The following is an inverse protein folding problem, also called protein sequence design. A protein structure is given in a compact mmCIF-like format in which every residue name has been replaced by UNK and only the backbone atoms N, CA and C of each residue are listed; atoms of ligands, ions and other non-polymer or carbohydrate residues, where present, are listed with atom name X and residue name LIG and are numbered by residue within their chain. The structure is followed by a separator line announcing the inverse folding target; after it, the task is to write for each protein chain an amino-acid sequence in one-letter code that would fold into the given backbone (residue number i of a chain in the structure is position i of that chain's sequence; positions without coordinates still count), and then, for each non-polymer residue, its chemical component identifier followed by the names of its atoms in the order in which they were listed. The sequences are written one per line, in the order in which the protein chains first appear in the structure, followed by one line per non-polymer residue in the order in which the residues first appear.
data_IF_807910655405
#
_entry.id   IF_807910655405
#
_cell.length_a   1.000
_cell.length_b   1.000
_cell.length_c   1.000
_cell.angle_alpha   90.00
_cell.angle_beta   90.00
_cell.angle_gamma   90.00
#
_symmetry.space_group_name_H-M   'P 1'
#
loop_
_entity.id
_entity.type
_entity.pdbx_description
1 polymer ?
#
# COMPACT_ATOMS: atom_id res chain seq x y z
N UNK A 1 -47.98 -39.60 -9.13
CA UNK A 1 -47.31 -39.01 -8.71
C UNK A 1 -46.06 -38.63 -9.72
N UNK A 2 -46.21 -37.84 -10.84
CA UNK A 2 -45.67 -35.91 -10.21
C UNK A 2 -44.58 -36.20 -9.77
N UNK A 3 -43.16 -35.72 -10.31
CA UNK A 3 -42.21 -35.02 -9.88
C UNK A 3 -41.43 -35.13 -11.70
N UNK A 4 -41.83 -34.14 -12.57
CA UNK A 4 -40.59 -32.83 -12.36
C UNK A 4 -39.62 -32.88 -13.33
N UNK A 5 -39.46 -32.28 -14.20
CA UNK A 5 -38.35 -31.83 -15.08
C UNK A 5 -37.46 -30.97 -14.81
N UNK A 6 -35.90 -31.04 -14.77
CA UNK A 6 -35.26 -29.99 -15.20
C UNK A 6 -33.91 -30.80 -15.66
N UNK A 7 -33.15 -30.61 -16.64
CA UNK A 7 -32.77 -29.51 -17.07
C UNK A 7 -31.42 -28.91 -16.84
N UNK A 8 -30.25 -29.60 -17.42
CA UNK A 8 -29.45 -29.42 -17.12
C UNK A 8 -28.56 -28.62 -18.00
N UNK A 9 -29.11 -27.35 -18.81
CA UNK A 9 -28.19 -26.48 -19.69
C UNK A 9 -26.84 -25.82 -18.45
N UNK A 10 -25.71 -26.98 -18.85
CA UNK A 10 -24.78 -26.22 -18.79
C UNK A 10 -24.26 -24.75 -19.55
N UNK A 11 -24.98 -24.04 -18.94
CA UNK A 11 -24.39 -22.37 -19.86
C UNK A 11 -23.29 -22.01 -19.65
N UNK A 12 -22.27 -22.50 -20.56
CA UNK A 12 -20.87 -22.45 -20.47
C UNK A 12 -20.89 -20.82 -20.87
N UNK A 13 -21.36 -19.72 -19.63
CA UNK A 13 -21.27 -18.65 -19.92
C UNK A 13 -19.59 -18.30 -20.36
N UNK A 14 -19.00 -18.21 -21.47
CA UNK A 14 -18.19 -17.69 -21.78
C UNK A 14 -18.23 -15.75 -22.22
N UNK A 15 -17.17 -15.09 -20.70
CA UNK A 15 -17.44 -14.12 -20.41
C UNK A 15 -17.04 -13.51 -21.44
N UNK A 16 -17.53 -12.84 -22.04
CA UNK A 16 -17.97 -12.12 -23.37
C UNK A 16 -16.17 -11.31 -23.41
N UNK A 17 -15.15 -11.74 -24.14
CA UNK A 17 -14.20 -10.80 -23.74
C UNK A 17 -14.62 -9.25 -24.30
N UNK A 18 -13.91 -8.37 -23.70
CA UNK A 18 -14.62 -6.89 -23.62
C UNK A 18 -13.83 -6.24 -25.16
N UNK A 19 -14.70 -5.51 -25.40
CA UNK A 19 -14.35 -5.13 -26.85
C UNK A 19 -13.33 -4.10 -26.84
N UNK A 20 -11.95 -4.05 -27.45
CA UNK A 20 -10.67 -3.19 -27.56
C UNK A 20 -11.64 -1.90 -27.57
N UNK A 21 -12.45 -1.38 -27.95
CA UNK A 21 -13.22 -0.19 -28.23
C UNK A 21 -13.94 0.33 -27.24
N UNK A 22 -14.30 -0.44 -26.68
CA UNK A 22 -14.71 -0.23 -25.49
C UNK A 22 -13.82 0.01 -24.50
N UNK A 23 -12.85 -0.30 -23.93
CA UNK A 23 -11.87 -0.49 -23.14
C UNK A 23 -10.96 1.29 -23.50
N UNK A 24 -10.58 1.35 -24.37
CA UNK A 24 -10.31 3.11 -24.97
C UNK A 24 -11.40 3.88 -24.66
N UNK A 25 -12.59 3.83 -24.82
CA UNK A 25 -13.52 4.53 -24.80
C UNK A 25 -13.66 5.01 -23.75
N UNK A 26 -13.94 3.99 -22.44
CA UNK A 26 -13.97 4.01 -21.27
C UNK A 26 -12.74 4.80 -20.24
N UNK A 27 -11.67 4.40 -20.29
CA UNK A 27 -10.43 5.26 -20.46
C UNK A 27 -10.38 6.55 -21.02
N UNK A 28 -11.16 6.92 -22.04
CA UNK A 28 -10.81 8.54 -22.61
C UNK A 28 -11.83 8.94 -21.82
N UNK A 29 -13.10 8.44 -21.68
CA UNK A 29 -14.19 8.73 -20.99
C UNK A 29 -13.48 9.33 -19.19
N UNK A 30 -13.28 8.49 -19.15
CA UNK A 30 -12.76 8.82 -17.12
C UNK A 30 -11.67 9.81 -17.50
N UNK A 31 -10.00 9.62 -18.45
CA UNK A 31 -9.54 10.46 -18.46
C UNK A 31 -9.52 12.03 -18.71
N UNK A 32 -11.15 12.17 -19.60
CA UNK A 32 -11.50 13.33 -19.75
C UNK A 32 -12.53 14.01 -18.85
N UNK A 33 -12.79 13.42 -18.22
CA UNK A 33 -13.80 13.83 -16.98
C UNK A 33 -13.08 14.27 -16.22
N UNK A 34 -12.01 13.34 -15.58
CA UNK A 34 -10.66 13.71 -14.68
C UNK A 34 -10.36 15.40 -14.77
N UNK A 35 -9.65 15.32 -16.38
CA UNK A 35 -9.18 16.75 -16.62
C UNK A 35 -10.09 17.77 -16.76
N UNK A 36 -11.37 17.90 -16.90
CA UNK A 36 -12.50 18.67 -16.37
C UNK A 36 -12.15 19.33 -15.24
N UNK A 37 -11.53 18.49 -14.11
CA UNK A 37 -12.05 18.89 -12.68
C UNK A 37 -10.64 19.19 -12.17
N UNK A 38 -9.77 19.23 -13.01
CA UNK A 38 -8.50 19.66 -12.40
C UNK A 38 -8.57 21.20 -12.24
N UNK A 39 -8.35 21.68 -10.82
CA UNK A 39 -8.13 23.41 -11.15
C UNK A 39 -6.78 24.07 -11.52
N UNK A 40 -5.87 23.14 -11.35
CA UNK A 40 -4.87 23.49 -11.93
C UNK A 40 -4.01 23.10 -13.35
N UNK A 41 -3.47 23.57 -13.77
CA UNK A 41 -2.59 22.66 -15.12
C UNK A 41 -0.97 22.22 -14.40
N UNK A 42 -1.20 21.48 -13.66
CA UNK A 42 0.44 21.31 -13.12
C UNK A 42 0.25 20.24 -13.79
N UNK A 43 1.86 19.80 -14.18
CA UNK A 43 2.35 18.37 -14.85
C UNK A 43 2.58 17.72 -13.73
N UNK A 44 2.18 17.66 -12.58
CA UNK A 44 2.11 16.56 -11.62
C UNK A 44 0.73 15.71 -11.92
N UNK A 45 -0.12 16.53 -12.05
CA UNK A 45 -1.65 16.12 -12.05
C UNK A 45 -2.19 15.07 -13.65
N UNK A 46 -1.45 15.68 -14.23
CA UNK A 46 -1.48 15.08 -15.35
C UNK A 46 -0.84 14.14 -16.08
N UNK A 47 0.82 13.75 -15.25
CA UNK A 47 1.25 12.51 -15.14
C UNK A 47 0.46 11.88 -14.10
N UNK A 48 -0.19 11.73 -13.29
CA UNK A 48 -1.04 11.51 -12.52
C UNK A 48 -2.38 10.67 -13.48
N UNK A 49 -2.83 11.49 -13.87
CA UNK A 49 -3.98 10.95 -15.38
C UNK A 49 -3.80 9.98 -16.16
N UNK A 50 -2.57 10.28 -16.91
CA UNK A 50 -1.68 9.26 -17.17
C UNK A 50 -1.49 8.23 -16.59
N UNK A 51 -0.93 7.93 -15.58
CA UNK A 51 -0.64 7.19 -14.84
C UNK A 51 -1.61 6.28 -14.17
N UNK A 52 -3.17 6.64 -14.15
CA UNK A 52 -4.55 6.29 -13.39
C UNK A 52 -5.26 5.88 -14.83
N UNK A 53 -4.98 6.13 -15.87
CA UNK A 53 -5.97 6.11 -17.13
C UNK A 53 -5.89 5.23 -18.10
N UNK A 54 -4.76 5.81 -18.72
CA UNK A 54 -3.71 5.32 -19.86
C UNK A 54 -2.93 4.07 -19.22
N UNK A 55 -1.79 4.26 -18.71
CA UNK A 55 -0.63 3.64 -18.03
C UNK A 55 -1.21 1.94 -17.94
N UNK A 56 -2.51 1.60 -17.54
CA UNK A 56 -3.08 0.29 -17.58
C UNK A 56 -3.20 -0.65 -18.81
N UNK A 57 -3.82 0.20 -19.65
CA UNK A 57 -3.55 0.39 -20.86
C UNK A 57 -2.46 -0.41 -21.99
N UNK A 58 -1.19 -0.15 -21.40
CA UNK A 58 0.10 0.03 -22.13
C UNK A 58 0.68 -1.24 -22.11
N UNK A 59 1.42 -2.16 -22.99
CA UNK A 59 2.04 -3.30 -22.68
C UNK A 59 3.26 -2.83 -23.14
N UNK A 60 3.53 -2.45 -21.35
CA UNK A 60 5.19 -1.75 -21.28
C UNK A 60 6.15 -3.18 -21.56
N UNK A 61 5.82 -4.24 -21.62
CA UNK A 61 6.64 -5.52 -21.73
C UNK A 61 7.13 -5.61 -22.80
N UNK A 62 5.75 -5.57 -23.82
CA UNK A 62 5.97 -5.39 -25.77
C UNK A 62 7.17 -5.09 -26.18
N UNK A 63 6.20 -3.31 -25.72
CA UNK A 63 7.01 -1.99 -26.20
C UNK A 63 8.34 -2.09 -26.22
N UNK A 64 8.92 -2.88 -24.92
CA UNK A 64 10.41 -2.60 -24.39
C UNK A 64 10.97 -3.40 -25.21
N UNK A 65 11.05 -4.60 -25.32
CA UNK A 65 11.13 -5.77 -26.00
C UNK A 65 11.48 -5.27 -27.51
N UNK A 66 10.60 -4.81 -28.13
CA UNK A 66 10.49 -4.14 -29.63
C UNK A 66 11.31 -2.58 -30.06
N UNK A 67 11.43 -1.91 -28.99
CA UNK A 67 12.28 -0.73 -28.55
C UNK A 67 13.75 -1.40 -28.22
N UNK A 68 14.31 -2.05 -27.73
CA UNK A 68 15.66 -2.62 -27.12
C UNK A 68 15.95 -3.65 -28.67
N UNK A 69 15.03 -4.09 -29.05
CA UNK A 69 15.03 -5.04 -30.34
C UNK A 69 16.13 -6.54 -30.08
N UNK A 70 17.41 -6.32 -30.48
CA UNK A 70 18.57 -7.15 -30.62
C UNK A 70 19.03 -7.36 -29.21
N UNK A 71 19.14 -5.89 -28.74
CA UNK A 71 19.56 -5.72 -27.54
C UNK A 71 18.76 -5.98 -26.21
N UNK A 72 17.56 -6.18 -26.27
CA UNK A 72 16.71 -6.92 -25.53
C UNK A 72 17.07 -8.57 -24.99
N UNK A 73 17.47 -9.16 -25.94
CA UNK A 73 18.20 -10.79 -25.67
C UNK A 73 19.63 -10.70 -24.80
N UNK A 74 20.28 -9.59 -25.01
CA UNK A 74 21.80 -9.83 -24.22
C UNK A 74 21.63 -8.94 -22.86
N UNK A 75 20.40 -8.32 -22.78
CA UNK A 75 20.31 -7.38 -21.67
C UNK A 75 20.53 -8.58 -20.23
N UNK A 76 21.12 -7.96 -19.04
CA UNK A 76 20.47 -8.74 -18.05
C UNK A 76 19.24 -8.74 -17.52
N UNK A 77 18.69 -9.36 -16.57
CA UNK A 77 17.37 -9.14 -15.35
C UNK A 77 17.29 -7.90 -14.89
N UNK A 78 18.30 -7.23 -14.46
CA UNK A 78 18.04 -5.95 -13.94
C UNK A 78 18.03 -4.85 -14.75
N UNK A 79 18.94 -5.06 -16.15
CA UNK A 79 18.73 -3.89 -17.48
C UNK A 79 17.68 -3.82 -18.00
N UNK A 80 16.64 -5.32 -18.23
CA UNK A 80 15.07 -4.80 -18.35
C UNK A 80 14.60 -4.53 -17.63
N UNK A 81 14.78 -5.13 -16.30
CA UNK A 81 13.69 -4.21 -15.66
C UNK A 81 14.09 -2.43 -15.26
N UNK A 82 15.09 -2.17 -14.94
CA UNK A 82 15.69 -0.73 -15.28
C UNK A 82 15.32 -0.17 -16.80
N UNK A 83 15.45 -0.66 -17.75
CA UNK A 83 14.34 0.02 -19.10
C UNK A 83 13.19 0.23 -18.97
N UNK A 84 12.47 -1.00 -18.48
CA UNK A 84 11.04 -1.11 -18.54
C UNK A 84 10.16 0.36 -17.54
N UNK A 85 11.38 0.41 -16.63
CA UNK A 85 10.75 1.57 -15.40
C UNK A 85 10.76 3.13 -16.00
N UNK A 86 12.22 2.68 -16.66
CA UNK A 86 12.45 4.16 -16.93
C UNK A 86 11.99 4.75 -18.10
N UNK A 87 11.73 3.45 -19.03
CA UNK A 87 11.04 4.08 -20.16
C UNK A 87 9.51 4.05 -20.21
N UNK A 88 8.94 3.27 -19.27
CA UNK A 88 7.39 3.72 -18.93
C UNK A 88 7.12 5.21 -18.27
N UNK A 89 8.57 5.59 -17.38
CA UNK A 89 8.60 7.17 -16.79
C UNK A 89 8.38 8.35 -17.77
N UNK A 90 9.27 7.70 -18.62
CA UNK A 90 9.70 8.80 -20.13
C UNK A 90 8.37 8.89 -20.62
N UNK A 91 7.90 7.79 -21.12
CA UNK A 91 6.97 7.84 -21.76
C UNK A 91 5.42 8.36 -21.26
N UNK A 92 5.34 8.29 -19.60
CA UNK A 92 4.30 8.85 -18.82
C UNK A 92 4.40 10.32 -18.91
N UNK A 93 5.74 10.96 -18.75
CA UNK A 93 6.12 12.11 -18.68
C UNK A 93 5.92 12.95 -20.14
N UNK A 94 6.93 12.35 -20.77
CA UNK A 94 5.96 12.70 -22.36
C UNK A 94 4.65 12.92 -22.74
N UNK A 95 3.53 11.82 -22.73
CA UNK A 95 2.31 11.93 -22.59
C UNK A 95 1.41 13.05 -22.03
N UNK A 96 2.10 13.47 -20.94
CA UNK A 96 1.43 14.10 -19.58
C UNK A 96 2.33 15.53 -20.51
N UNK A 97 3.25 15.76 -20.91
CA UNK A 97 3.38 16.85 -21.57
C UNK A 97 2.67 17.59 -22.93
N UNK A 98 2.58 16.11 -23.74
CA UNK A 98 2.16 16.72 -24.97
C UNK A 98 0.43 16.89 -24.24
N UNK A 99 -0.49 16.37 -23.58
CA UNK A 99 -1.70 16.38 -23.22
C UNK A 99 -1.67 17.76 -22.03
N UNK A 100 -0.91 18.35 -21.58
CA UNK A 100 -0.82 19.71 -20.89
C UNK A 100 -0.62 20.50 -21.71
N UNK A 101 0.01 20.54 -22.81
CA UNK A 101 0.42 21.46 -23.46
C UNK A 101 -0.39 22.17 -24.46
N UNK A 102 -1.17 20.96 -25.00
CA UNK A 102 -2.15 20.99 -26.13
C UNK A 102 -4.05 21.02 -25.59
N UNK A 103 -4.25 20.58 -24.24
CA UNK A 103 -5.42 20.56 -23.70
C UNK A 103 -6.33 19.88 -24.49
N UNK A 104 -6.69 18.76 -25.39
CA UNK A 104 -7.96 18.76 -25.88
C UNK A 104 -9.58 19.05 -25.34
N UNK A 105 -10.14 19.40 -25.57
CA UNK A 105 -11.57 19.18 -24.94
C UNK A 105 -12.59 18.05 -25.69
N UNK A 106 -12.24 17.73 -26.97
CA UNK A 106 -12.45 16.62 -27.08
C UNK A 106 -12.84 15.34 -28.00
N UNK A 107 -12.80 14.12 -27.51
CA UNK A 107 -12.56 12.91 -28.45
C UNK A 107 -13.79 12.07 -28.79
N UNK A 108 -13.19 11.69 -30.00
CA UNK A 108 -14.47 10.52 -30.70
C UNK A 108 -12.98 9.53 -31.17
N UNK A 109 -13.89 8.17 -30.97
CA UNK A 109 -13.63 7.34 -31.98
C UNK A 109 -13.71 6.98 -33.47
N UNK A 110 -13.14 6.86 -34.37
CA UNK A 110 -14.06 7.06 -35.73
C UNK A 110 -14.00 5.60 -36.48
N UNK A 111 -13.16 4.81 -36.12
CA UNK A 111 -13.06 3.43 -36.45
C UNK A 111 -12.09 2.62 -35.94
N UNK A 112 -12.83 1.25 -35.65
CA UNK A 112 -12.14 0.18 -34.86
C UNK A 112 -11.62 -1.05 -36.45
N UNK A 113 -10.33 -1.54 -36.51
CA UNK A 113 -10.28 -2.62 -37.47
C UNK A 113 -9.55 -3.88 -36.84
N UNK A 114 -9.90 -5.18 -37.29
CA UNK A 114 -9.12 -6.18 -36.58
C UNK A 114 -7.96 -6.59 -37.54
N UNK A 115 -6.89 -7.45 -37.42
CA UNK A 115 -6.30 -8.65 -38.43
C UNK A 115 -7.75 -9.74 -38.38
N UNK A 116 -6.78 -10.83 -38.98
CA UNK A 116 -7.74 -11.55 -39.87
C UNK A 116 -7.70 -12.85 -38.61
N UNK A 117 -6.96 -12.80 -37.37
CA UNK A 117 -7.15 -13.86 -36.52
C UNK A 117 -7.72 -13.22 -35.22
N UNK A 118 -8.24 -11.75 -35.59
CA UNK A 118 -8.49 -11.20 -34.27
C UNK A 118 -8.02 -10.82 -32.93
N UNK A 119 -6.73 -11.09 -32.72
CA UNK A 119 -5.90 -11.21 -31.78
C UNK A 119 -4.74 -9.50 -32.00
N UNK A 120 -5.13 -8.91 -32.40
CA UNK A 120 -4.66 -7.08 -33.17
C UNK A 120 -5.92 -6.63 -32.97
N UNK A 121 -5.89 -5.33 -32.79
CA UNK A 121 -6.75 -4.43 -33.00
C UNK A 121 -6.03 -2.88 -34.05
N UNK A 122 -6.69 -2.34 -34.51
CA UNK A 122 -6.34 -0.76 -34.56
C UNK A 122 -7.83 0.11 -34.55
N UNK A 123 -7.69 1.03 -33.50
CA UNK A 123 -8.77 2.14 -33.15
C UNK A 123 -7.91 3.55 -33.63
N UNK A 124 -8.68 3.81 -34.59
CA UNK A 124 -8.33 5.28 -34.86
C UNK A 124 -9.41 6.25 -34.12
N UNK A 125 -8.59 7.26 -33.37
CA UNK A 125 -9.38 8.35 -32.48
C UNK A 125 -9.09 9.75 -33.28
N UNK A 126 -9.78 10.63 -32.69
CA UNK A 126 -9.96 12.26 -33.22
C UNK A 126 -9.89 12.65 -32.08
N UNK A 127 -8.97 13.61 -31.35
CA UNK A 127 -8.78 14.64 -30.68
C UNK A 127 -8.99 15.89 -30.94
N UNK A 128 -9.87 17.03 -30.23
CA UNK A 128 -9.66 18.12 -30.96
C UNK A 128 -9.87 19.39 -30.00
N UNK A 129 -9.53 20.76 -30.30
CA UNK A 129 -9.10 21.64 -29.68
C UNK A 129 -9.50 23.15 -30.63
N UNK A 130 -10.51 23.69 -30.19
CA UNK A 130 -10.58 25.07 -30.78
C UNK A 130 -10.62 24.78 -32.13
N UNK A 131 -11.06 24.24 -32.75
CA UNK A 131 -11.43 24.30 -34.44
C UNK A 131 -10.14 23.22 -34.77
N UNK A 132 -8.93 23.08 -34.01
CA UNK A 132 -8.07 22.16 -34.60
C UNK A 132 -8.25 20.95 -33.89
N UNK A 133 -8.10 19.17 -35.15
CA UNK A 133 -8.62 18.36 -34.91
C UNK A 133 -7.21 17.41 -35.12
N UNK A 134 -6.96 16.66 -34.28
CA UNK A 134 -5.31 15.38 -34.47
C UNK A 134 -5.83 13.94 -34.34
N UNK A 135 -5.86 13.14 -35.73
CA UNK A 135 -6.29 11.90 -35.39
C UNK A 135 -4.90 11.40 -35.03
N UNK A 136 -5.10 10.03 -34.59
CA UNK A 136 -4.21 9.41 -33.64
C UNK A 136 -4.71 7.47 -33.93
N UNK A 137 -4.03 6.70 -34.56
CA UNK A 137 -4.18 5.12 -34.25
C UNK A 137 -3.34 4.36 -33.25
N UNK A 138 -4.44 4.09 -32.51
CA UNK A 138 -4.11 3.60 -31.19
C UNK A 138 -3.67 1.97 -31.78
N UNK A 139 -2.43 1.04 -32.05
CA UNK A 139 -2.63 -0.39 -32.23
C UNK A 139 -2.55 -1.04 -30.76
N UNK A 140 -3.44 -2.30 -31.04
CA UNK A 140 -3.63 -2.91 -29.45
C UNK A 140 -3.29 -4.34 -30.04
N UNK A 141 -3.29 -5.25 -29.13
CA UNK A 141 -2.75 -6.73 -29.03
C UNK A 141 -3.74 -7.03 -27.79
N UNK A 142 -4.13 -8.41 -28.08
CA UNK A 142 -4.45 -9.44 -27.37
C UNK A 142 -3.62 -9.94 -26.02
N UNK A 143 -3.29 -10.28 -25.00
CA UNK A 143 -2.45 -10.47 -24.46
C UNK A 143 -3.36 -11.04 -22.86
N UNK A 144 -3.14 -12.21 -22.26
CA UNK A 144 -3.98 -13.05 -21.45
C UNK A 144 -5.41 -12.66 -21.58
N UNK A 145 -5.76 -13.03 -22.52
CA UNK A 145 -7.48 -12.52 -22.49
C UNK A 145 -7.82 -10.80 -22.46
N UNK A 146 -6.79 -9.79 -22.26
CA UNK A 146 -6.63 -8.52 -22.06
C UNK A 146 -6.30 -7.53 -23.61
N UNK A 147 -6.87 -6.60 -23.95
CA UNK A 147 -6.71 -5.62 -25.00
C UNK A 147 -5.21 -4.75 -24.01
N UNK A 148 -4.42 -4.61 -24.58
CA UNK A 148 -3.10 -3.94 -24.51
C UNK A 148 -2.77 -2.95 -25.63
N UNK A 149 -2.52 -1.82 -25.44
CA UNK A 149 -1.32 -0.83 -26.62
C UNK A 149 -0.29 -0.57 -26.38
N UNK A 150 0.17 -1.61 -27.82
CA UNK A 150 1.83 -1.74 -27.94
C UNK A 150 2.20 -0.53 -29.03
N UNK A 151 1.85 0.44 -29.75
CA UNK A 151 1.85 0.95 -30.27
C UNK A 151 0.80 2.27 -30.65
N UNK A 152 1.71 3.91 -31.46
CA UNK A 152 0.58 4.85 -31.65
C UNK A 152 0.87 5.19 -32.59
N UNK A 153 0.13 5.58 -33.57
CA UNK A 153 0.51 6.43 -34.91
C UNK A 153 -0.01 8.18 -34.83
N UNK A 154 0.59 8.97 -35.38
CA UNK A 154 0.20 10.33 -35.74
C UNK A 154 0.73 10.46 -37.27
N UNK A 155 0.20 11.06 -37.75
CA UNK A 155 0.31 11.53 -39.09
C UNK A 155 1.43 10.37 -39.60
N UNK A 156 0.62 8.57 -39.48
CA UNK A 156 1.70 7.56 -40.18
C UNK A 156 2.58 7.17 -39.80
N UNK A 157 2.96 8.42 -38.57
CA UNK A 157 4.49 8.20 -38.08
C UNK A 157 4.08 6.98 -36.78
N UNK A 158 4.67 6.35 -36.34
CA UNK A 158 4.90 5.18 -35.43
C UNK A 158 6.04 5.57 -33.99
N UNK A 159 5.57 5.72 -33.03
CA UNK A 159 5.65 6.27 -31.31
C UNK A 159 6.79 5.04 -31.16
N UNK A 160 6.31 3.91 -31.22
CA UNK A 160 7.23 2.86 -31.41
C UNK A 160 8.24 2.80 -31.98
N UNK A 161 8.12 3.22 -32.95
CA UNK A 161 9.20 2.84 -34.42
C UNK A 161 10.31 3.90 -33.94
N UNK A 162 9.65 5.85 -33.58
CA UNK A 162 10.50 6.45 -33.16
C UNK A 162 11.43 5.97 -32.15
N UNK A 163 11.27 5.67 -30.83
CA UNK A 163 11.27 5.15 -30.04
C UNK A 163 12.65 4.20 -30.06
N UNK A 164 12.31 3.01 -30.65
CA UNK A 164 13.44 2.16 -31.46
C UNK A 164 14.54 2.56 -32.13
N UNK A 165 14.39 3.73 -33.09
CA UNK A 165 15.44 4.25 -33.70
C UNK A 165 16.31 5.02 -32.92
N UNK A 166 15.63 5.78 -31.97
CA UNK A 166 16.10 6.88 -30.72
C UNK A 166 17.20 5.65 -29.76
N UNK A 167 16.81 4.84 -29.57
CA UNK A 167 17.21 4.07 -28.68
C UNK A 167 18.24 3.04 -29.34
N UNK A 168 17.95 2.64 -30.32
CA UNK A 168 18.89 2.02 -30.95
C UNK A 168 20.19 2.91 -31.35
N UNK A 169 20.22 4.05 -31.89
CA UNK A 169 20.91 5.30 -31.93
C UNK A 169 21.77 5.85 -30.73
N UNK A 170 21.56 5.83 -29.69
CA UNK A 170 22.06 5.79 -28.18
C UNK A 170 23.03 4.53 -28.06
N UNK A 171 22.15 3.68 -28.00
CA UNK A 171 22.98 2.05 -27.58
C UNK A 171 24.03 1.72 -28.37
N UNK A 172 23.78 2.08 -29.54
CA UNK A 172 25.03 1.84 -30.91
C UNK A 172 26.07 3.03 -30.11
N UNK A 173 25.79 4.26 -30.00
CA UNK A 173 26.86 5.23 -29.57
C UNK A 173 28.06 4.87 -28.50
N UNK A 174 26.79 4.65 -26.79
CA UNK A 174 27.26 4.65 -26.35
C UNK A 174 27.25 3.55 -25.43
N UNK A 175 26.82 2.40 -25.40
CA UNK A 175 26.25 1.17 -24.84
C UNK A 175 25.13 0.75 -24.22
N UNK A 176 24.07 -0.11 -23.67
CA UNK A 176 22.75 0.05 -22.98
C UNK A 176 23.27 0.38 -21.69
N UNK A 177 24.34 0.52 -21.14
CA UNK A 177 24.40 0.68 -19.87
C UNK A 177 24.42 2.37 -19.40
N UNK A 178 25.11 3.06 -20.44
CA UNK A 178 25.09 4.38 -20.22
C UNK A 178 23.63 5.11 -21.12
N UNK A 179 23.21 4.46 -21.61
CA UNK A 179 22.09 4.68 -21.78
C UNK A 179 20.69 4.28 -21.13
N UNK A 180 20.88 3.74 -20.50
CA UNK A 180 19.97 3.56 -19.42
C UNK A 180 19.98 4.53 -18.39
N UNK A 181 21.39 4.48 -17.79
CA UNK A 181 21.69 5.61 -16.84
C UNK A 181 21.47 6.88 -17.23
N UNK A 182 21.45 7.42 -18.34
CA UNK A 182 20.86 8.73 -18.88
C UNK A 182 19.51 8.40 -18.86
N UNK A 183 18.61 7.67 -19.27
CA UNK A 183 17.02 7.89 -19.71
C UNK A 183 16.65 7.50 -17.94
N UNK A 184 17.38 7.15 -16.97
CA UNK A 184 16.77 6.55 -15.84
C UNK A 184 17.42 8.43 -14.62
N UNK A 185 17.83 9.24 -14.85
CA UNK A 185 18.44 10.04 -14.35
C UNK A 185 18.00 11.20 -14.74
N UNK A 186 17.13 11.09 -16.29
CA UNK A 186 16.54 12.09 -17.01
C UNK A 186 14.75 11.97 -16.29
N UNK A 187 14.56 11.01 -16.23
CA UNK A 187 13.27 9.86 -15.38
C UNK A 187 13.31 9.42 -14.75
N UNK A 188 13.92 10.03 -13.13
CA UNK A 188 14.22 9.36 -11.80
C UNK A 188 12.88 9.52 -11.74
N UNK A 189 12.35 7.84 -10.69
CA UNK A 189 11.24 7.78 -9.88
C UNK A 189 11.49 9.02 -8.61
N UNK A 190 10.20 9.53 -8.73
CA UNK A 190 10.07 10.37 -8.25
C UNK A 190 9.67 9.80 -6.54
N UNK A 191 10.53 9.57 -5.87
CA UNK A 191 10.36 9.50 -4.28
C UNK A 191 9.76 10.29 -3.47
N UNK A 192 8.69 10.35 -2.62
CA UNK A 192 7.96 10.69 -2.07
C UNK A 192 8.50 10.88 -0.89
N UNK A 193 8.97 11.87 -0.37
CA UNK A 193 9.18 11.46 1.24
C UNK A 193 8.58 12.09 2.39
N UNK A 194 8.39 11.01 3.43
CA UNK A 194 7.39 11.17 4.42
C UNK A 194 8.42 11.08 5.83
N UNK A 195 7.95 12.16 6.95
CA UNK A 195 8.48 11.70 8.14
C UNK A 195 7.24 10.99 9.48
N UNK A 196 7.56 9.41 9.46
CA UNK A 196 6.71 8.67 10.44
C UNK A 196 7.54 8.83 11.74
N UNK A 197 6.23 8.41 12.71
CA UNK A 197 6.79 9.05 14.03
C UNK A 197 5.76 7.73 15.12
N UNK A 198 6.43 7.79 16.05
CA UNK A 198 6.09 6.92 17.41
C UNK A 198 6.57 6.68 18.33
N UNK A 199 6.19 5.98 19.33
CA UNK A 199 6.32 6.03 20.94
C UNK A 199 6.98 4.25 21.11
N UNK A 200 8.02 4.36 21.49
CA UNK A 200 9.12 3.37 21.88
C UNK A 200 8.00 1.78 22.61
N UNK A 201 7.69 1.12 21.80
CA UNK A 201 6.93 0.08 21.83
C UNK A 201 7.67 -1.23 21.38
N UNK A 202 8.42 -1.85 22.19
CA UNK A 202 8.65 -3.06 21.66
C UNK A 202 7.78 -4.43 21.40
N UNK A 203 7.38 -5.32 20.71
CA UNK A 203 8.33 -5.17 19.60
C UNK A 203 8.32 -4.65 18.31
N UNK A 204 7.00 -3.72 18.25
CA UNK A 204 6.65 -3.36 17.47
C UNK A 204 7.71 -1.92 17.10
N UNK A 205 7.72 -0.97 17.85
CA UNK A 205 8.45 0.08 17.35
C UNK A 205 10.07 0.41 18.59
N UNK A 206 10.86 0.63 18.24
CA UNK A 206 12.06 0.72 19.37
C UNK A 206 13.20 0.56 18.07
N UNK A 207 14.38 1.97 18.55
CA UNK A 207 15.54 2.48 18.21
C UNK A 207 16.50 1.03 18.04
N UNK A 208 16.55 0.51 19.33
CA UNK A 208 17.26 -0.22 19.46
C UNK A 208 16.86 -2.08 18.91
N UNK A 209 15.89 -2.08 17.89
CA UNK A 209 15.68 -3.34 17.53
C UNK A 209 15.90 -3.43 16.10
N UNK A 210 16.30 -4.60 14.83
CA UNK A 210 16.56 -4.28 14.34
C UNK A 210 15.58 -4.11 13.17
N UNK A 211 16.31 -3.53 12.30
CA UNK A 211 14.58 -2.23 11.59
C UNK A 211 14.08 -1.69 11.50
N UNK A 212 14.15 -1.21 13.73
CA UNK A 212 13.48 -0.49 14.09
C UNK A 212 12.11 -0.80 14.58
N UNK A 213 11.71 -2.54 14.40
CA UNK A 213 10.69 -2.97 15.05
C UNK A 213 9.76 -3.38 14.10
N UNK A 214 8.90 -4.45 14.35
CA UNK A 214 7.50 -5.09 13.23
C UNK A 214 6.91 -3.73 12.81
N UNK A 215 6.20 -2.90 13.39
CA UNK A 215 5.39 -2.04 12.62
C UNK A 215 6.18 -0.83 11.80
N UNK A 216 7.44 -0.67 12.07
CA UNK A 216 8.33 0.14 11.78
C UNK A 216 8.80 -0.41 10.18
N UNK A 217 9.61 -1.86 9.97
CA UNK A 217 9.91 -2.47 8.88
C UNK A 217 8.59 -2.59 7.70
N UNK A 218 7.02 -2.71 8.56
CA UNK A 218 6.16 -3.37 7.86
C UNK A 218 6.08 -2.06 7.10
N UNK A 219 5.51 -1.06 7.92
CA UNK A 219 5.25 0.29 7.41
C UNK A 219 5.81 0.76 5.74
N UNK A 220 7.09 0.80 6.64
CA UNK A 220 8.35 1.29 5.87
C UNK A 220 8.53 0.73 4.18
N UNK A 221 8.36 -1.06 4.43
CA UNK A 221 8.62 -1.83 3.09
C UNK A 221 6.45 -2.03 2.41
N UNK A 222 5.60 -1.21 3.33
CA UNK A 222 4.58 -1.02 2.22
C UNK A 222 4.52 0.22 1.59
N UNK A 223 5.12 1.38 2.13
CA UNK A 223 5.06 2.90 1.97
C UNK A 223 5.70 2.68 0.73
N UNK A 224 7.43 1.88 1.06
CA UNK A 224 8.30 1.73 -0.07
C UNK A 224 8.10 1.60 -1.75
N UNK A 225 6.66 0.29 -1.33
CA UNK A 225 6.43 -0.36 -2.50
C UNK A 225 5.25 0.74 -3.32
N UNK A 226 4.74 1.47 -2.13
CA UNK A 226 4.19 2.79 -2.89
C UNK A 226 4.94 3.87 -3.15
N UNK A 227 5.95 4.01 -3.24
CA UNK A 227 7.09 4.65 -4.17
C UNK A 227 7.26 6.21 -2.99
N UNK A 228 6.66 5.99 -2.01
CA UNK A 228 7.44 6.69 -0.74
C UNK A 228 8.60 6.27 0.21
N UNK A 229 9.44 7.05 0.24
CA UNK A 229 10.60 6.84 1.36
C UNK A 229 10.34 7.50 2.66
N UNK A 230 10.70 6.59 3.73
CA UNK A 230 9.95 7.13 5.40
C UNK A 230 11.57 7.39 6.18
N UNK A 231 11.08 8.45 6.83
CA UNK A 231 11.90 9.06 8.23
C UNK A 231 11.77 8.65 9.54
N UNK A 232 11.89 7.72 10.50
CA UNK A 232 11.34 7.26 11.63
C UNK A 232 12.07 8.73 12.55
N UNK A 233 10.89 8.69 13.41
CA UNK A 233 10.89 9.89 14.36
C UNK A 233 10.41 9.25 15.89
N UNK A 234 11.51 9.34 16.83
CA UNK A 234 10.63 7.89 18.25
C UNK A 234 10.73 9.91 18.94
N UNK A 235 8.88 9.75 19.27
CA UNK A 235 9.26 10.77 20.72
C UNK A 235 7.84 10.17 21.43
N UNK A 236 7.35 10.74 22.29
CA UNK A 236 6.55 10.18 22.95
C UNK A 236 5.33 10.49 22.69
N UNK A 237 4.12 9.62 23.07
CA UNK A 237 3.09 9.79 22.18
C UNK A 237 2.27 11.18 21.82
N UNK A 238 2.19 11.74 23.02
CA UNK A 238 1.54 13.33 23.18
C UNK A 238 2.55 14.37 22.07
N UNK A 239 3.57 14.45 22.18
CA UNK A 239 4.58 14.69 21.27
C UNK A 239 4.46 14.05 20.01
N UNK A 240 4.12 12.95 19.07
CA UNK A 240 3.73 12.38 18.06
C UNK A 240 2.37 13.11 17.56
N UNK A 241 1.77 13.29 18.44
CA UNK A 241 0.13 13.67 17.82
C UNK A 241 0.23 15.78 18.00
N UNK A 242 1.02 16.32 18.65
CA UNK A 242 1.45 17.31 18.90
C UNK A 242 2.12 17.84 17.25
N UNK A 243 3.18 17.15 16.82
CA UNK A 243 4.28 17.19 15.81
C UNK A 243 3.43 16.90 14.18
N UNK A 244 2.12 15.55 14.86
CA UNK A 244 1.28 15.47 13.66
C UNK A 244 0.30 16.54 13.66
N UNK A 245 -0.18 17.39 14.19
CA UNK A 245 -1.16 18.88 14.07
C UNK A 245 -0.67 19.63 13.89
N UNK A 246 0.62 19.91 13.52
CA UNK A 246 1.71 21.02 13.16
C UNK A 246 2.46 20.74 11.93
N UNK A 247 2.13 19.39 11.35
CA UNK A 247 2.46 18.95 9.92
C UNK A 247 3.99 18.65 9.92
N UNK A 248 4.65 18.69 11.21
CA UNK A 248 6.32 17.70 11.73
C UNK A 248 6.49 16.63 11.14
N UNK A 249 5.12 15.83 11.09
CA UNK A 249 4.88 14.43 11.34
C UNK A 249 3.64 14.36 10.53
N UNK A 250 4.23 13.39 9.08
CA UNK A 250 2.72 12.90 8.16
C UNK A 250 1.90 11.77 8.67
N UNK A 251 2.69 10.93 9.58
CA UNK A 251 2.17 9.83 9.98
C UNK A 251 2.63 9.27 11.28
N UNK A 252 1.70 8.92 12.10
CA UNK A 252 1.82 8.15 12.70
C UNK A 252 1.94 6.21 12.49
N UNK A 253 2.72 6.22 13.32
CA UNK A 253 3.63 4.22 12.71
C UNK A 253 2.51 3.39 13.18
N UNK A 254 2.03 3.69 14.29
CA UNK A 254 1.05 2.83 15.04
C UNK A 254 0.06 3.28 15.79
N UNK A 255 -1.06 3.13 15.67
CA UNK A 255 -2.05 3.69 16.39
C UNK A 255 -3.29 2.49 16.64
N UNK A 256 -3.73 2.38 17.89
CA UNK A 256 -5.15 1.65 17.86
C UNK A 256 -6.11 2.74 17.89
N UNK A 257 -7.22 2.18 17.00
CA UNK A 257 -8.60 2.83 16.04
C UNK A 257 -9.18 2.92 17.76
N UNK A 258 -9.56 4.52 17.56
CA UNK A 258 -11.48 4.69 18.68
C UNK A 258 -11.58 5.91 18.44
N UNK A 259 -12.75 6.30 19.11
CA UNK A 259 -13.84 7.54 18.51
C UNK A 259 -13.17 8.65 18.73
N UNK A 260 -12.02 8.54 19.76
CA UNK A 260 -12.07 10.24 19.86
C UNK A 260 -10.68 10.70 19.03
N UNK A 261 -10.02 9.74 18.72
CA UNK A 261 -8.60 9.61 17.77
C UNK A 261 -9.42 9.75 16.40
N UNK A 262 -10.15 9.28 15.91
CA UNK A 262 -11.21 9.43 14.72
C UNK A 262 -12.00 10.92 14.74
N UNK A 263 -11.52 11.68 15.28
CA UNK A 263 -12.59 13.01 15.07
C UNK A 263 -11.21 13.37 14.47
N UNK A 264 -9.77 13.62 14.68
CA UNK A 264 -8.81 14.48 13.74
C UNK A 264 -7.73 13.96 13.06
N UNK A 265 -8.07 12.19 13.37
CA UNK A 265 -7.22 11.32 12.26
C UNK A 265 -7.77 10.50 11.23
N UNK A 266 -7.23 10.40 10.14
CA UNK A 266 -7.55 9.46 9.63
C UNK A 266 -6.75 8.57 9.40
N UNK A 267 -7.41 6.51 9.22
CA UNK A 267 -6.39 5.86 9.64
C UNK A 267 -6.59 4.84 8.50
N UNK A 268 -5.62 3.84 8.09
CA UNK A 268 -5.68 3.17 7.09
C UNK A 268 -6.64 1.81 7.51
N UNK A 269 -6.44 0.74 6.39
CA UNK A 269 -6.63 -0.51 6.80
C UNK A 269 -6.04 -0.88 8.03
N UNK A 270 -6.40 -1.59 8.83
CA UNK A 270 -5.03 -2.68 10.00
C UNK A 270 -4.56 -3.49 8.92
N UNK A 271 -2.85 -2.90 9.43
CA UNK A 271 -1.69 -4.06 9.30
C UNK A 271 -1.64 -5.24 10.45
N UNK A 272 -1.96 -4.66 11.38
CA UNK A 272 -1.92 -5.98 12.18
C UNK A 272 -2.91 -5.47 13.34
N UNK A 273 -3.09 -6.87 14.35
CA UNK A 273 -4.01 -6.84 15.04
C UNK A 273 -3.60 -7.34 16.51
N UNK A 274 -3.25 -6.19 17.86
CA UNK A 274 -2.90 -6.45 18.73
C UNK A 274 -3.86 -7.20 19.79
N UNK A 275 -3.47 -8.23 20.37
CA UNK A 275 -4.15 -9.39 21.07
C UNK A 275 -3.51 -8.80 22.67
N UNK A 276 -4.94 -8.14 24.01
CA UNK A 276 -4.80 -7.72 24.78
C UNK A 276 -5.01 -9.09 25.51
N UNK A 277 -4.00 -9.39 26.85
CA UNK A 277 -4.22 -10.33 27.54
C UNK A 277 -4.24 -10.12 28.76
N UNK A 278 -4.57 -11.18 29.53
CA UNK A 278 -3.77 -10.48 31.22
C UNK A 278 -2.88 -11.35 31.33
N UNK A 279 -1.89 -10.56 32.54
CA UNK A 279 -0.71 -11.21 32.88
C UNK A 279 -0.59 -11.27 34.45
N UNK A 280 -0.28 -12.30 35.14
CA UNK A 280 -0.58 -12.51 36.52
C UNK A 280 1.10 -13.09 37.02
N UNK A 281 0.67 -13.42 38.14
CA UNK A 281 1.83 -14.07 38.66
C UNK A 281 1.92 -15.82 38.41
N UNK A 282 2.66 -16.14 38.18
CA UNK A 282 2.82 -18.29 38.03
C UNK A 282 2.35 -18.55 38.43
N UNK A 283 1.65 -18.32 39.89
CA UNK A 283 0.71 -18.85 40.97
C UNK A 283 -0.37 -18.60 40.62
N UNK A 284 -0.69 -17.39 39.95
CA UNK A 284 -1.90 -16.94 39.94
C UNK A 284 -3.18 -17.88 39.16
N UNK A 285 -4.49 -17.35 39.81
CA UNK A 285 -5.88 -18.45 39.31
C UNK A 285 -6.53 -17.76 38.98
N UNK A 286 -6.75 -16.68 38.78
CA UNK A 286 -7.26 -15.64 38.00
C UNK A 286 -8.40 -16.35 36.72
N UNK A 287 -9.69 -16.64 36.52
CA UNK A 287 -10.33 -16.85 35.38
C UNK A 287 -9.77 -15.95 34.50
N UNK A 288 -9.42 -16.28 33.50
CA UNK A 288 -8.66 -15.14 32.08
C UNK A 288 -9.51 -15.67 30.75
N UNK A 289 -10.81 -16.74 30.89
CA UNK A 289 -11.05 -16.99 29.99
C UNK A 289 -12.12 -16.21 28.73
N UNK A 290 -12.23 -15.22 29.28
CA UNK A 290 -12.69 -13.87 28.64
C UNK A 290 -12.62 -12.41 29.38
N UNK A 291 -13.32 -11.31 29.00
CA UNK A 291 -13.08 -10.08 30.06
C UNK A 291 -13.74 -10.05 31.17
N UNK A 292 -15.13 -11.01 30.96
CA UNK A 292 -16.46 -10.42 31.98
C UNK A 292 -16.01 -11.25 33.01
N UNK A 293 -15.39 -12.55 32.59
CA UNK A 293 -15.56 -13.28 34.12
C UNK A 293 -14.19 -12.70 34.72
N UNK A 294 -13.04 -12.39 34.18
CA UNK A 294 -11.60 -11.77 34.99
C UNK A 294 -12.67 -10.33 35.80
N UNK A 295 -13.05 -9.52 35.29
CA UNK A 295 -13.52 -8.30 35.87
C UNK A 295 -14.18 -8.81 37.07
N UNK A 296 -15.27 -10.29 37.22
CA UNK A 296 -16.20 -9.97 38.04
C UNK A 296 -15.89 -10.73 39.16
N UNK A 297 -14.10 -11.24 39.25
CA UNK A 297 -13.45 -11.07 40.33
C UNK A 297 -12.59 -10.59 41.03
N UNK A 298 -13.02 -9.16 40.50
CA UNK A 298 -12.95 -7.59 41.50
C UNK A 298 -11.28 -7.88 41.89
N UNK A 299 -10.49 -8.78 41.25
CA UNK A 299 -9.03 -7.95 41.54
C UNK A 299 -8.12 -7.00 40.79
N UNK A 300 -6.86 -6.82 41.56
CA UNK A 300 -6.38 -5.63 41.27
C UNK A 300 -5.81 -5.40 39.91
N UNK A 301 -5.90 -4.42 39.40
CA UNK A 301 -5.51 -4.35 37.48
C UNK A 301 -4.54 -3.47 37.18
N UNK A 302 -3.67 -3.39 36.76
CA UNK A 302 -2.65 -2.67 36.39
C UNK A 302 -2.54 -2.51 34.84
N UNK A 303 -2.44 -1.71 34.05
CA UNK A 303 -3.09 -0.48 32.77
C UNK A 303 -1.93 0.26 32.59
N UNK A 304 -1.55 0.48 31.26
CA UNK A 304 -0.50 1.48 30.97
C UNK A 304 -0.85 2.22 30.61
N UNK A 305 -0.78 3.79 30.75
CA UNK A 305 -1.48 4.92 30.40
C UNK A 305 -1.60 5.48 29.29
N UNK A 306 -0.79 4.72 28.07
CA UNK A 306 -0.41 5.32 27.03
C UNK A 306 -1.84 4.40 26.07
N UNK A 307 -2.29 3.48 26.57
CA UNK A 307 -3.00 2.26 26.19
C UNK A 307 -4.55 3.00 25.80
N UNK A 308 -5.13 2.73 24.52
CA UNK A 308 -6.44 2.74 24.58
C UNK A 308 -7.46 1.68 24.90
N UNK A 309 -7.75 1.77 26.45
CA UNK A 309 -8.41 0.45 26.84
C UNK A 309 -9.71 0.95 26.54
N UNK A 310 -10.97 -0.44 26.33
CA UNK A 310 -12.48 -0.34 26.30
C UNK A 310 -13.27 0.80 27.54
N UNK A 311 -14.08 1.46 27.99
CA UNK A 311 -14.61 2.02 28.68
C UNK A 311 -14.97 0.97 30.08
N UNK A 312 -15.07 0.07 29.74
CA UNK A 312 -15.78 -1.14 30.93
C UNK A 312 -14.16 -1.07 31.49
N UNK A 313 -13.31 -1.30 31.16
CA UNK A 313 -11.39 -1.47 31.66
C UNK A 313 -11.18 -0.22 32.50
N UNK A 314 -11.58 0.94 31.69
CA UNK A 314 -11.26 2.52 32.76
C UNK A 314 -12.24 2.53 33.64
N UNK A 315 -13.35 2.24 33.30
CA UNK A 315 -14.67 2.05 35.03
C UNK A 315 -14.17 1.42 36.04
N UNK A 316 -13.28 0.38 36.01
CA UNK A 316 -12.80 -0.93 36.60
C UNK A 316 -12.51 -0.02 37.81
N UNK A 317 -13.05 -0.35 39.07
CA UNK A 317 -12.17 0.38 40.07
C UNK A 317 -11.15 0.54 40.99
N UNK A 318 -10.71 -1.01 41.09
CA UNK A 318 -9.45 -1.45 41.40
C UNK A 318 -8.10 -1.38 40.18
N UNK A 319 -7.72 -0.08 40.15
CA UNK A 319 -7.15 -0.31 38.74
C UNK A 319 -5.86 0.58 39.03
N UNK A 320 -4.67 0.53 38.36
CA UNK A 320 -3.81 0.99 38.63
C UNK A 320 -2.76 1.55 37.41
N UNK A 321 -2.54 2.97 37.06
CA UNK A 321 -1.79 2.99 35.74
C UNK A 321 -0.09 3.08 36.10
N UNK A 322 0.50 2.69 34.82
CA UNK A 322 2.04 2.75 34.81
C UNK A 322 2.37 3.45 33.59
N UNK A 323 3.66 3.95 33.71
CA UNK A 323 4.39 4.73 32.39
C UNK A 323 5.19 3.77 31.73
N UNK A 324 5.97 2.64 33.34
CA UNK A 324 6.91 2.08 32.86
C UNK A 324 6.30 0.22 33.10
N UNK A 325 6.82 -0.13 32.09
CA UNK A 325 6.71 -1.92 32.29
C UNK A 325 7.57 -2.81 33.01
N UNK A 326 8.32 -2.31 33.20
CA UNK A 326 9.59 -2.49 34.94
C UNK A 326 8.64 -2.67 36.23
N UNK A 327 8.32 -1.42 36.36
CA UNK A 327 7.32 -1.37 37.21
C UNK A 327 6.19 -2.31 37.55
N UNK A 328 5.11 -2.09 36.13
CA UNK A 328 3.94 -3.10 36.43
C UNK A 328 4.44 -4.69 36.73
N UNK A 329 5.40 -4.92 36.05
CA UNK A 329 5.95 -6.54 35.73
C UNK A 329 6.20 -6.76 37.27
N UNK A 330 6.83 -5.72 38.04
CA UNK A 330 7.92 -5.82 39.07
C UNK A 330 6.30 -5.92 40.07
N UNK A 331 5.49 -5.29 40.38
CA UNK A 331 4.05 -5.55 40.97
C UNK A 331 3.18 -6.77 40.67
N UNK A 332 2.98 -7.28 39.75
CA UNK A 332 2.65 -8.37 39.71
C UNK A 332 3.39 -9.78 40.01
N UNK A 333 4.83 -9.34 39.84
CA UNK A 333 5.82 -10.26 40.27
C UNK A 333 5.86 -10.58 41.92
N UNK A 334 5.89 -9.29 42.86
CA UNK A 334 5.74 -9.15 44.48
C UNK A 334 4.45 -9.36 44.54
N UNK A 335 3.47 -9.65 43.59
CA UNK A 335 1.57 -9.75 44.46
C UNK A 335 1.03 -8.61 44.80
N UNK A 336 1.74 -7.57 45.05
CA UNK A 336 1.24 -6.24 44.92
C UNK A 336 -0.70 -5.79 44.04
N UNK A 337 -0.28 -6.60 42.77
CA UNK A 337 -1.08 -6.52 41.87
C UNK A 337 -1.32 -8.33 41.25
N UNK A 338 -2.93 -8.31 41.36
CA UNK A 338 -3.10 -9.71 40.67
C UNK A 338 -2.82 -9.89 39.37
N UNK A 339 -3.32 -8.50 38.51
CA UNK A 339 -2.84 -8.99 37.19
C UNK A 339 -2.67 -7.56 36.18
N UNK A 340 -2.78 -7.69 35.15
CA UNK A 340 -1.73 -6.35 33.91
C UNK A 340 -2.94 -6.89 32.80
N UNK A 341 -3.24 -5.87 32.30
CA UNK A 341 -3.67 -6.32 30.65
C UNK A 341 -2.71 -5.61 30.24
N UNK A 342 -2.01 -6.22 29.14
CA UNK A 342 -1.13 -5.83 28.23
C UNK A 342 -1.42 -6.38 26.54
N UNK A 343 -0.55 -5.83 25.81
CA UNK A 343 -0.45 -6.58 24.38
C UNK A 343 0.67 -7.89 24.41
N UNK A 344 -0.37 -8.86 23.79
CA UNK A 344 0.33 -10.11 24.12
C UNK A 344 2.28 -10.23 23.64
N UNK A 345 2.23 -9.30 22.54
CA UNK A 345 3.77 -9.67 21.76
C UNK A 345 4.54 -8.94 22.84
N UNK A 346 3.86 -7.59 23.20
CA UNK A 346 4.37 -6.66 24.62
C UNK A 346 5.07 -7.40 25.38
N UNK A 347 4.13 -8.23 26.35
CA UNK A 347 4.39 -9.06 27.09
C UNK A 347 5.74 -9.81 26.78
N UNK A 348 5.09 -11.21 25.93
CA UNK A 348 6.55 -11.62 25.61
C UNK A 348 7.87 -11.59 25.32
N UNK A 349 7.67 -10.00 24.81
CA UNK A 349 8.83 -9.47 24.59
C UNK A 349 9.85 -8.71 25.90
N UNK A 350 9.05 -8.36 26.90
CA UNK A 350 9.27 -8.10 28.77
C UNK A 350 10.00 -9.56 28.91
N UNK A 351 9.35 -10.13 29.00
CA UNK A 351 9.51 -11.58 29.42
C UNK A 351 10.69 -12.59 29.09
N UNK A 352 11.04 -12.36 27.98
CA UNK A 352 12.34 -12.66 27.45
C UNK A 352 13.44 -12.30 27.48
N UNK A 353 13.06 -10.23 27.70
CA UNK A 353 14.43 -9.39 27.95
C UNK A 353 14.57 -9.90 29.34
N UNK A 354 13.84 -9.71 30.37
CA UNK A 354 13.99 -9.95 31.85
C UNK A 354 14.04 -10.97 32.50
N UNK A 355 15.53 -11.13 32.58
CA UNK A 355 15.68 -12.78 33.00
C UNK A 355 15.05 -13.16 34.53
N UNK A 356 15.42 -11.90 35.53
CA UNK A 356 14.53 -12.01 36.80
C UNK A 356 12.76 -12.05 36.88
N UNK A 357 12.23 -11.72 36.02
CA UNK A 357 10.72 -11.77 35.28
C UNK A 357 10.69 -13.51 34.92
N UNK A 358 11.45 -14.07 34.55
CA UNK A 358 11.27 -15.36 33.96
C UNK A 358 10.66 -16.32 34.62
N UNK A 359 9.84 -17.23 34.64
CA UNK A 359 9.27 -17.85 36.01
C UNK A 359 8.41 -17.55 37.09
N UNK A 360 8.27 -16.33 37.21
CA UNK A 360 7.53 -15.80 38.32
C UNK A 360 5.90 -14.68 37.59
N UNK A 361 6.01 -14.92 36.12
CA UNK A 361 4.41 -14.53 35.56
C UNK A 361 4.31 -15.57 34.66
N UNK A 362 2.82 -15.40 34.29
CA UNK A 362 2.30 -16.19 33.13
C UNK A 362 1.25 -15.06 32.66
N UNK A 363 0.69 -14.93 31.11
CA UNK A 363 0.19 -14.94 30.38
C UNK A 363 -0.99 -15.53 29.58
N UNK A 364 -1.61 -14.93 29.61
CA UNK A 364 -3.35 -15.44 29.17
C UNK A 364 -3.08 -16.55 28.16
N UNK A 365 -4.14 -17.60 27.94
CA UNK A 365 -3.74 -18.38 26.41
C UNK A 365 -4.52 -17.45 25.07
N UNK A 366 -5.44 -17.11 25.88
CA UNK A 366 -6.95 -16.51 25.04
C UNK A 366 -6.74 -14.71 25.15
N UNK A 367 -6.62 -14.09 24.17
CA UNK A 367 -7.20 -12.92 23.73
C UNK A 367 -8.51 -12.44 24.75
N UNK A 368 -7.92 -11.70 25.46
CA UNK A 368 -9.30 -10.59 26.05
C UNK A 368 -10.03 -9.54 25.20
N UNK A 369 -9.50 -9.21 24.63
CA UNK A 369 -9.86 -8.16 23.25
C UNK A 369 -8.46 -8.31 22.29
N UNK A 370 -9.25 -7.39 20.80
CA UNK A 370 -8.41 -7.83 19.59
C UNK A 370 -8.50 -5.79 19.11
N UNK A 371 -7.53 -5.31 19.30
CA UNK A 371 -7.02 -4.25 18.89
C UNK A 371 -6.74 -3.90 17.21
N UNK A 372 -7.52 -3.46 16.57
CA UNK A 372 -6.49 -3.56 14.66
C UNK A 372 -5.69 -2.01 15.23
N UNK A 373 -4.45 -2.57 14.52
CA UNK A 373 -3.23 -1.28 14.26
C UNK A 373 -3.29 -1.07 13.32
N UNK A 374 -2.97 0.39 13.15
CA UNK A 374 -3.19 1.60 11.74
C UNK A 374 -2.28 2.34 11.63
N UNK A 375 -1.56 2.92 10.52
CA UNK A 375 -0.64 3.85 10.51
C UNK A 375 -1.98 5.40 10.12
N UNK A 376 -1.67 6.03 10.57
CA UNK A 376 -2.43 7.13 10.73
C UNK A 376 -1.82 8.48 10.28
N UNK A 377 -3.01 9.53 9.70
CA UNK A 377 -2.57 11.28 9.00
C UNK A 377 -3.35 11.93 10.14
N UNK A 378 -3.06 13.35 9.85
CA UNK A 378 -4.15 14.19 10.54
C UNK A 378 -5.01 14.28 9.27
N UNK A 379 -6.54 14.38 9.39
CA UNK A 379 -7.35 14.34 8.71
C UNK A 379 -7.20 15.68 7.65
N UNK A 380 -6.91 16.70 8.34
CA UNK A 380 -6.58 18.22 7.14
C UNK A 380 -5.46 18.52 6.48
N UNK A 381 -4.07 16.82 7.06
CA UNK A 381 -3.44 16.84 6.10
C UNK A 381 -3.67 16.68 4.49
N UNK A 382 -3.01 17.24 3.79
CA UNK A 382 -3.04 17.54 1.94
C UNK A 382 -3.17 16.46 1.28
N UNK A 383 -1.96 15.66 1.56
CA UNK A 383 -1.58 14.45 1.55
C UNK A 383 -2.21 12.95 2.05
N UNK A 384 -2.76 13.24 3.27
CA UNK A 384 -3.71 12.22 3.72
C UNK A 384 -4.26 11.13 3.11
N UNK A 385 -5.51 11.64 2.11
CA UNK A 385 -6.03 10.59 1.37
C UNK A 385 -5.13 10.06 0.44
N UNK A 386 -4.03 10.43 -0.51
CA UNK A 386 -3.62 9.88 -1.73
C UNK A 386 -2.65 8.75 -0.56
N UNK A 387 -1.81 9.17 0.41
CA UNK A 387 -0.90 8.40 1.22
C UNK A 387 -1.47 7.20 1.84
N UNK A 388 -2.97 6.86 2.44
CA UNK A 388 -3.68 6.29 2.70
C UNK A 388 -4.26 5.28 1.97
N UNK A 389 -4.44 5.75 0.92
CA UNK A 389 -5.19 4.92 -0.48
C UNK A 389 -4.10 3.90 -1.02
N UNK A 390 -2.48 4.42 -1.27
CA UNK A 390 -1.83 3.66 -1.80
C UNK A 390 -1.43 2.79 -0.57
N UNK A 391 -1.02 2.95 0.03
CA UNK A 391 -0.78 2.07 1.74
C UNK A 391 -2.23 1.30 1.88
N UNK A 392 -2.78 1.20 1.74
CA UNK A 392 -3.92 0.46 1.74
C UNK A 392 -4.03 -0.80 0.55
N UNK A 393 -3.69 0.00 -1.16
CA UNK A 393 -3.85 -0.62 -2.27
C UNK A 393 -2.34 -1.80 -1.97
N UNK A 394 -1.28 -1.14 -1.36
CA UNK A 394 -0.07 -2.04 -1.42
C UNK A 394 0.00 -2.88 0.02
N UNK A 395 -0.40 -2.55 1.05
CA UNK A 395 -0.82 -3.65 2.32
C UNK A 395 -1.53 -4.83 1.47
N UNK A 396 -2.25 -4.89 0.83
CA UNK A 396 -2.78 -6.02 0.59
C UNK A 396 -2.17 -7.28 -0.74
N UNK A 397 -1.33 -6.62 -1.53
CA UNK A 397 0.29 -7.31 -1.71
C UNK A 397 1.15 -7.49 -0.84
N UNK A 398 1.42 -6.60 -0.09
CA UNK A 398 2.30 -7.00 0.85
C UNK A 398 1.95 -8.30 2.14
N UNK A 399 0.68 -8.20 2.46
CA UNK A 399 0.75 -9.10 3.78
C UNK A 399 0.46 -10.92 2.96
N UNK A 400 0.78 -10.86 1.52
CA UNK A 400 0.63 -12.22 1.15
C UNK A 400 1.92 -12.74 0.21
N UNK A 401 2.70 -11.67 0.63
CA UNK A 401 4.11 -11.59 -0.25
C UNK A 401 4.75 -12.80 1.45
N UNK A 402 6.16 -13.06 0.77
CA UNK A 402 7.10 -13.63 1.42
C UNK A 402 7.62 -13.05 2.40
N UNK A 403 8.29 -11.56 2.11
CA UNK A 403 8.88 -10.66 2.58
C UNK A 403 7.78 -10.37 4.42
N UNK A 404 6.51 -10.38 4.16
CA UNK A 404 5.91 -10.42 5.71
C UNK A 404 5.83 -11.68 6.47
N UNK A 405 5.88 -12.63 5.89
CA UNK A 405 6.04 -14.28 6.46
C UNK A 405 7.56 -14.48 6.75
N UNK A 406 8.72 -13.81 6.65
CA UNK A 406 9.85 -13.73 6.85
C UNK A 406 10.27 -12.39 7.94
N UNK A 407 9.62 -11.56 8.11
CA UNK A 407 9.12 -10.34 9.28
C UNK A 407 8.25 -10.75 10.45
N UNK A 408 7.33 -11.61 10.29
CA UNK A 408 6.51 -11.87 11.65
C UNK A 408 7.60 -13.03 12.06
N UNK A 409 8.15 -14.15 11.48
CA UNK A 409 8.91 -15.53 11.70
C UNK A 409 10.95 -14.18 12.01
N UNK A 410 10.97 -13.33 12.13
CA UNK A 410 11.96 -12.38 12.65
C UNK A 410 11.73 -11.74 13.80
N UNK A 411 10.39 -11.66 13.95
CA UNK A 411 9.60 -10.91 15.52
C UNK A 411 9.23 -12.18 16.14
N UNK A 412 8.97 -13.46 16.04
CA UNK A 412 8.45 -14.34 16.31
C UNK A 412 7.01 -14.13 16.49
N UNK A 413 6.35 -13.48 15.56
CA UNK A 413 4.53 -13.21 15.72
C UNK A 413 4.17 -14.33 15.18
N UNK A 414 2.81 -14.47 15.39
CA UNK A 414 2.33 -16.19 15.15
C UNK A 414 1.82 -15.51 13.65
N UNK A 415 1.56 -16.17 12.59
CA UNK A 415 0.66 -15.66 11.58
C UNK A 415 -0.85 -15.32 11.58
N UNK A 416 -1.19 -14.16 11.91
CA UNK A 416 -2.73 -13.80 11.94
C UNK A 416 -3.57 -13.91 11.06
N UNK A 417 -3.02 -13.73 9.33
CA UNK A 417 -3.68 -13.69 8.47
C UNK A 417 -4.88 -14.61 8.09
N UNK A 418 -5.58 -15.38 9.33
CA UNK A 418 -7.01 -15.77 8.86
C UNK A 418 -7.75 -14.98 9.71
N UNK A 419 -7.39 -13.58 10.16
CA UNK A 419 -8.31 -12.68 10.78
C UNK A 419 -8.70 -11.47 9.67
N UNK A 420 -8.56 -11.85 8.80
CA UNK A 420 -8.23 -10.25 7.77
C UNK A 420 -8.88 -10.59 6.47
N UNK A 421 -9.95 -11.83 6.23
CA UNK A 421 -11.14 -11.73 5.74
C UNK A 421 -12.39 -11.78 6.40
#
# INVERSE_FOLDING_TARGET
MKYWMMGLLVCLCHVAQADPKDIIQDSLEQLFNDITALDTSDDHDYQNLIATHVSPLIDSLSMGQLILGKHWKRASIKQKQDFLQCFSRQFRATQAEALSSWQPNRWQILEQTFNDNQTKAAIKIKLSKSGESREFILRLQQLDQQWRIYDASYLGISLLKNFKDDYAVKINNQGLNKTLAQVCQQYPEVIKQLTIAGTQWPPFIARSLPGQGLSVEMVSAVLSRAGYQVKMIFAPWKRVMEGMKQGEFDISVAAWKNKQREQFLSFSEPYFYNQLVAIQSSTGKLNTSDLTRLLDQRASMGLMDDYAYAPVIQQYPNRKYYTQYGSLFRDIATKNLDFALLDRYVAQYYLRHFATLKGGLQVSTNPLDSRSLHITMIKQHPAAQEVLTDFNRYLKIYLKSRDYRALLTKYQIDNQAKNVN
#
